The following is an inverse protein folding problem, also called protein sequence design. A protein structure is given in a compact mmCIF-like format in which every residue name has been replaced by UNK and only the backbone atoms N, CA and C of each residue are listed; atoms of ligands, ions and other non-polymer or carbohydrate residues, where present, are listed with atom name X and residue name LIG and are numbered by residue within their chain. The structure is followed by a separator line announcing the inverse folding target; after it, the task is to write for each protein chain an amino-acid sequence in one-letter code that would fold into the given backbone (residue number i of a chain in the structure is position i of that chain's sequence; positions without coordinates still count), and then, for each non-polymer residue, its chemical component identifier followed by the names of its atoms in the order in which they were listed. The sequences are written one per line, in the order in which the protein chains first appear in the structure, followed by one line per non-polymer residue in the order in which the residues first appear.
data_IF_909692963405
#
_entry.id   IF_909692963405
#
_cell.length_a   1.000
_cell.length_b   1.000
_cell.length_c   1.000
_cell.angle_alpha   90.00
_cell.angle_beta   90.00
_cell.angle_gamma   90.00
#
_symmetry.space_group_name_H-M   'P 1'
#
loop_
_entity.id
_entity.type
_entity.pdbx_description
1 polymer ?
#
# COMPACT_ATOMS: atom_id res chain seq x y z
N UNK A 1 5.79 -20.84 -3.08
CA UNK A 1 5.42 -19.27 -3.93
C UNK A 1 5.33 -17.78 -2.47
N UNK A 2 6.11 -17.56 -2.44
CA UNK A 2 6.10 -17.12 -0.94
C UNK A 2 4.93 -15.44 -0.78
N UNK A 3 4.37 -14.75 0.12
CA UNK A 3 3.21 -14.30 0.33
C UNK A 3 3.73 -12.89 -0.90
N UNK A 4 3.41 -12.28 -1.89
CA UNK A 4 3.66 -11.18 -2.57
C UNK A 4 4.25 -9.88 -1.97
N UNK A 5 3.32 -9.91 -0.97
CA UNK A 5 3.54 -8.65 0.31
C UNK A 5 3.65 -8.70 1.64
N UNK A 6 3.94 -8.17 2.36
CA UNK A 6 4.02 -7.90 4.05
C UNK A 6 3.15 -6.89 4.33
N UNK A 7 2.50 -7.72 5.29
CA UNK A 7 1.25 -6.55 6.16
C UNK A 7 2.56 -5.93 6.99
N UNK A 8 2.54 -4.27 7.16
CA UNK A 8 3.70 -4.34 7.94
C UNK A 8 3.34 -3.25 9.34
N UNK A 9 1.65 -2.95 9.20
CA UNK A 9 0.91 -2.25 9.97
C UNK A 9 -0.36 -2.16 9.72
N UNK A 10 -1.86 -2.39 10.84
CA UNK A 10 -3.30 -2.11 10.09
C UNK A 10 -3.45 -0.97 11.43
N UNK A 11 -4.59 -0.29 11.23
CA UNK A 11 -5.35 0.70 12.47
C UNK A 11 -6.98 0.76 12.08
N UNK A 12 -7.74 0.77 12.72
CA UNK A 12 -8.78 1.03 12.48
C UNK A 12 -9.06 2.70 12.49
N UNK A 13 -9.69 2.84 11.50
CA UNK A 13 -10.32 4.62 11.47
C UNK A 13 -11.82 4.84 11.23
N UNK A 14 -12.34 6.00 11.62
CA UNK A 14 -13.68 6.10 11.22
C UNK A 14 -14.37 6.29 9.96
N UNK A 15 -13.40 6.10 8.92
CA UNK A 15 -13.87 5.82 7.67
C UNK A 15 -13.01 4.21 6.68
N UNK A 16 -12.75 3.41 7.70
CA UNK A 16 -12.20 1.97 7.24
C UNK A 16 -11.09 1.81 8.03
N UNK A 17 -10.55 0.80 8.05
CA UNK A 17 -8.83 0.19 8.71
C UNK A 17 -8.12 0.75 7.40
N UNK A 18 -7.26 1.27 8.13
CA UNK A 18 -5.94 1.76 6.96
C UNK A 18 -4.95 0.55 7.47
N UNK A 19 -4.46 -0.17 6.41
CA UNK A 19 -3.28 -1.26 6.46
C UNK A 19 -2.29 -0.24 5.36
N UNK A 20 -0.93 -1.06 5.89
CA UNK A 20 0.52 -0.30 5.48
C UNK A 20 0.55 -1.69 4.95
N UNK A 21 1.30 -2.06 3.84
CA UNK A 21 2.14 -3.49 3.08
C UNK A 21 2.91 -2.37 2.89
N UNK A 22 4.63 -3.29 2.58
CA UNK A 22 5.53 -3.96 1.77
C UNK A 22 5.52 -4.83 0.66
N UNK A 23 5.66 -4.53 -0.56
CA UNK A 23 6.55 -5.14 -1.37
C UNK A 23 7.56 -5.17 -2.33
N UNK A 24 7.94 -6.11 -3.17
CA UNK A 24 9.13 -5.59 -3.62
C UNK A 24 8.48 -5.89 -5.01
N UNK A 25 9.55 -4.52 -5.74
CA UNK A 25 9.15 -4.23 -7.34
C UNK A 25 9.65 -5.61 -7.94
N UNK A 26 8.83 -6.20 -8.66
CA UNK A 26 9.94 -7.05 -9.61
C UNK A 26 11.34 -6.00 -10.78
N UNK A 27 10.56 -4.98 -11.32
CA UNK A 27 11.58 -4.35 -12.48
C UNK A 27 12.83 -3.51 -11.29
N UNK A 28 12.10 -2.81 -10.61
CA UNK A 28 13.19 -2.14 -10.20
C UNK A 28 14.44 -2.96 -9.08
N UNK A 29 13.74 -3.59 -8.31
CA UNK A 29 14.20 -4.65 -6.85
C UNK A 29 13.91 -3.39 -5.78
N UNK A 30 13.60 -2.42 -5.83
CA UNK A 30 12.91 -1.78 -5.07
C UNK A 30 11.86 -1.96 -3.64
N UNK A 31 11.52 -1.12 -2.61
CA UNK A 31 10.60 -1.81 -1.77
C UNK A 31 9.67 -1.04 -2.07
N UNK A 32 8.14 -0.77 -1.86
CA UNK A 32 6.86 -0.42 -2.41
C UNK A 32 6.04 -0.63 -1.07
N UNK A 33 5.57 0.53 -0.61
CA UNK A 33 4.68 0.74 0.50
C UNK A 33 3.30 1.08 -0.10
N UNK A 34 2.25 0.52 0.18
CA UNK A 34 0.83 1.00 0.09
C UNK A 34 0.53 0.56 1.02
N UNK A 35 -0.68 1.51 0.73
CA UNK A 35 -1.02 2.17 2.32
C UNK A 35 -2.97 1.64 1.21
N UNK A 36 -3.88 0.85 2.19
CA UNK A 36 -5.02 0.47 1.67
C UNK A 36 -6.41 1.08 2.57
N UNK A 37 -7.73 1.07 2.10
CA UNK A 37 -8.40 1.51 2.78
C UNK A 37 -9.51 0.67 3.52
N UNK A 38 -9.90 0.00 4.44
CA UNK A 38 -10.73 -1.69 3.78
C UNK A 38 -9.88 -2.39 2.96
N UNK A 39 -10.67 -2.50 1.85
CA UNK A 39 -10.19 -3.51 0.43
C UNK A 39 -9.73 -2.63 -0.82
N UNK A 40 -10.25 -1.18 -0.19
CA UNK A 40 -9.77 -0.32 -1.23
C UNK A 40 -8.22 0.71 -1.47
N UNK A 41 -7.64 0.25 -2.84
CA UNK A 41 -6.10 0.97 -2.48
C UNK A 41 -6.10 2.58 -2.59
N UNK A 42 -5.45 3.35 -1.81
CA UNK A 42 -5.57 4.42 -1.44
C UNK A 42 -4.14 5.06 -2.22
N UNK A 43 -3.22 4.64 -1.69
CA UNK A 43 -2.03 4.99 -2.26
C UNK A 43 -1.16 4.12 -2.17
N UNK A 44 0.34 4.46 -3.10
CA UNK A 44 1.94 4.12 -3.19
C UNK A 44 2.71 5.02 -3.35
N UNK A 45 3.86 4.18 -2.61
CA UNK A 45 5.01 5.15 -2.62
C UNK A 45 6.01 5.15 -4.43
N UNK A 46 5.60 4.17 -5.07
CA UNK A 46 5.75 4.69 -6.61
C UNK A 46 4.71 5.27 -7.48
N UNK A 47 3.52 5.87 -6.61
CA UNK A 47 2.51 6.76 -7.38
C UNK A 47 1.52 7.45 -6.52
N UNK A 48 2.01 8.44 -6.13
CA UNK A 48 1.20 9.61 -5.68
C UNK A 48 0.16 9.73 -6.53
N UNK A 49 -1.28 9.69 -6.26
CA UNK A 49 -2.57 10.12 -7.00
C UNK A 49 -2.56 11.34 -7.53
N UNK A 50 -2.05 11.49 -8.62
CA UNK A 50 -1.99 13.08 -8.99
C UNK A 50 -3.47 13.24 -8.43
N UNK A 51 -3.44 14.74 -7.74
CA UNK A 51 -4.23 15.59 -7.64
C UNK A 51 -4.28 15.87 -8.85
N UNK A 52 -5.52 16.30 -9.76
CA UNK A 52 -6.65 16.36 -10.49
C UNK A 52 -6.92 17.71 -10.39
N UNK A 53 -5.72 18.53 -10.28
CA UNK A 53 -5.99 20.03 -10.44
C UNK A 53 -6.85 20.72 -11.26
#
# INVERSE_FOLDING_TARGET
MGPRFEELDRSPTPIGEVSLRRRRDPATGNDVFEAELGDEHLMSSLFTVRSNR
#
